data_IF_527627439133
#
_entry.id   IF_527627439133
#
_cell.length_a   1.000
_cell.length_b   1.000
_cell.length_c   1.000
_cell.angle_alpha   90.00
_cell.angle_beta   90.00
_cell.angle_gamma   90.00
#
_symmetry.space_group_name_H-M   'P 1'
#
loop_
_entity.id
_entity.type
_entity.pdbx_description
1 polymer ?
#
# COMPACT_ATOMS: atom_id res chain seq x y z
N UNK A 1 -54.02 -39.24 83.73
CA UNK A 1 -54.07 -39.30 81.51
C UNK A 1 -53.63 -38.25 80.87
N UNK A 2 -52.72 -38.10 80.07
CA UNK A 2 -52.29 -36.98 78.70
C UNK A 2 -53.03 -36.18 78.58
N UNK A 3 -52.45 -34.66 77.86
CA UNK A 3 -51.49 -34.36 77.30
C UNK A 3 -51.42 -33.14 76.60
N UNK A 4 -50.10 -32.43 76.65
CA UNK A 4 -50.04 -31.67 75.29
C UNK A 4 -48.63 -30.57 75.16
N UNK A 5 -47.44 -30.97 74.66
CA UNK A 5 -46.54 -29.89 74.37
C UNK A 5 -47.13 -29.02 73.25
N UNK A 6 -46.33 -27.66 72.88
CA UNK A 6 -46.22 -27.63 71.60
C UNK A 6 -45.77 -26.39 71.49
N UNK A 7 -44.71 -26.02 70.55
CA UNK A 7 -44.26 -24.64 69.82
C UNK A 7 -43.70 -23.14 69.99
N UNK A 8 -42.25 -23.25 69.78
CA UNK A 8 -42.10 -21.97 69.27
C UNK A 8 -40.43 -21.77 69.18
N UNK A 9 -39.86 -21.93 68.25
CA UNK A 9 -38.51 -21.51 67.11
C UNK A 9 -38.46 -22.61 66.05
N UNK A 10 -38.47 -21.88 64.46
CA UNK A 10 -38.25 -22.01 63.40
C UNK A 10 -37.70 -20.51 62.52
N UNK A 11 -38.13 -19.47 63.11
CA UNK A 11 -38.41 -18.09 61.78
C UNK A 11 -37.35 -17.06 62.02
N UNK A 12 -36.29 -17.22 62.94
CA UNK A 12 -34.99 -15.89 62.86
C UNK A 12 -33.96 -16.18 61.93
N UNK A 13 -33.69 -17.53 61.57
CA UNK A 13 -32.13 -17.71 61.08
C UNK A 13 -32.05 -17.36 59.79
N UNK A 14 -33.34 -18.15 59.00
CA UNK A 14 -33.19 -17.42 57.36
C UNK A 14 -33.09 -16.19 56.68
N UNK A 15 -33.12 -15.10 57.40
CA UNK A 15 -33.08 -13.75 56.89
C UNK A 15 -31.62 -13.21 56.55
N UNK A 16 -31.09 -13.58 57.74
CA UNK A 16 -29.20 -12.83 58.10
C UNK A 16 -28.55 -13.03 56.66
N UNK A 17 -28.40 -14.46 56.45
CA UNK A 17 -27.64 -15.28 55.52
C UNK A 17 -27.91 -15.07 53.98
N UNK A 18 -29.70 -14.66 53.06
CA UNK A 18 -29.78 -14.35 52.33
C UNK A 18 -29.11 -12.60 51.92
N UNK A 19 -29.38 -11.96 53.29
CA UNK A 19 -28.81 -10.32 53.11
C UNK A 19 -27.30 -10.40 53.12
N UNK A 20 -26.59 -11.64 53.63
CA UNK A 20 -25.01 -11.51 53.46
C UNK A 20 -24.77 -12.14 51.91
N UNK A 21 -25.17 -13.19 51.36
CA UNK A 21 -25.01 -13.22 50.06
C UNK A 21 -25.42 -12.33 48.93
N UNK A 22 -26.28 -11.90 49.02
CA UNK A 22 -26.77 -10.44 48.23
C UNK A 22 -25.57 -9.30 48.08
N UNK A 23 -25.42 -9.29 49.56
CA UNK A 23 -23.84 -8.36 49.67
C UNK A 23 -22.58 -8.76 48.62
N UNK A 24 -22.14 -9.69 48.97
CA UNK A 24 -20.76 -10.97 48.34
C UNK A 24 -21.42 -10.98 47.04
N UNK A 25 -22.38 -10.74 46.58
CA UNK A 25 -22.57 -11.41 44.25
C UNK A 25 -22.27 -10.04 44.02
N UNK A 26 -23.21 -8.49 44.66
CA UNK A 26 -23.40 -7.42 44.13
C UNK A 26 -21.53 -6.52 44.57
N UNK A 27 -20.75 -7.23 45.86
CA UNK A 27 -19.69 -6.93 45.94
C UNK A 27 -18.31 -7.52 44.37
N UNK A 28 -18.90 -8.95 44.44
CA UNK A 28 -17.75 -9.72 43.21
C UNK A 28 -18.43 -8.96 41.98
N UNK A 29 -19.93 -8.51 41.30
CA UNK A 29 -19.96 -8.15 40.22
C UNK A 29 -19.87 -6.28 39.88
N UNK A 30 -19.32 -5.36 41.22
CA UNK A 30 -18.66 -4.12 40.91
C UNK A 30 -17.27 -4.93 40.35
N UNK A 31 -16.48 -5.77 41.22
CA UNK A 31 -15.20 -6.07 40.97
C UNK A 31 -14.91 -6.73 39.59
N UNK A 32 -15.54 -7.66 39.01
CA UNK A 32 -16.02 -7.81 37.96
C UNK A 32 -15.86 -6.99 36.83
N UNK A 33 -16.74 -5.64 37.24
CA UNK A 33 -16.95 -4.84 36.06
C UNK A 33 -15.90 -3.71 36.15
N UNK A 34 -15.31 -3.50 37.06
CA UNK A 34 -13.96 -2.54 37.46
C UNK A 34 -13.04 -3.32 36.43
N UNK A 35 -12.72 -4.63 36.64
CA UNK A 35 -11.23 -5.51 36.10
C UNK A 35 -11.99 -5.42 33.99
N UNK A 36 -13.35 -5.43 33.46
CA UNK A 36 -13.73 -4.83 32.29
C UNK A 36 -12.94 -3.65 32.02
N UNK A 37 -13.62 -2.41 32.82
CA UNK A 37 -13.35 -1.32 32.91
C UNK A 37 -11.99 -0.91 32.30
N UNK A 38 -11.02 -1.51 32.76
CA UNK A 38 -9.53 -1.29 32.91
C UNK A 38 -8.78 -1.73 31.90
N UNK A 39 -8.92 -2.47 31.17
CA UNK A 39 -8.76 -3.10 30.03
C UNK A 39 -8.69 -2.03 28.62
N UNK A 40 -9.93 -1.35 29.00
CA UNK A 40 -9.84 -0.23 27.72
C UNK A 40 -9.29 1.40 28.14
N UNK A 41 -8.16 1.45 29.30
CA UNK A 41 -7.39 2.65 29.62
C UNK A 41 -6.40 2.62 28.77
N UNK A 42 -6.43 3.24 27.21
CA UNK A 42 -5.26 4.13 26.57
C UNK A 42 -4.11 2.72 26.48
N UNK A 43 -4.35 1.97 25.19
CA UNK A 43 -3.09 1.60 24.89
C UNK A 43 -2.42 3.11 23.87
N UNK A 44 -1.27 3.22 25.06
CA UNK A 44 -0.38 4.10 24.44
C UNK A 44 0.60 3.44 23.14
N UNK A 45 0.18 4.86 22.72
CA UNK A 45 0.55 4.37 21.06
C UNK A 45 2.60 4.62 20.92
N UNK A 46 3.30 3.42 20.72
CA UNK A 46 4.55 3.50 21.00
C UNK A 46 4.89 4.46 19.32
N UNK A 47 6.41 4.82 19.40
CA UNK A 47 6.84 4.88 18.42
C UNK A 47 8.30 4.11 18.25
N UNK A 48 8.86 3.96 17.10
CA UNK A 48 9.88 2.93 16.62
C UNK A 48 10.78 3.00 17.42
N UNK A 49 11.55 4.10 17.96
CA UNK A 49 12.62 4.03 18.88
C UNK A 49 12.02 4.06 20.26
N UNK A 50 11.22 4.32 21.14
CA UNK A 50 10.58 4.11 21.99
C UNK A 50 10.35 2.51 22.35
N UNK A 51 9.97 1.78 21.20
CA UNK A 51 9.68 0.03 21.38
C UNK A 51 11.30 -0.24 21.16
N UNK A 52 11.92 0.01 21.03
CA UNK A 52 13.44 -0.29 20.53
C UNK A 52 14.04 -0.05 21.45
N UNK A 53 14.11 0.96 22.49
CA UNK A 53 15.02 1.26 23.41
C UNK A 53 14.46 0.62 24.88
N UNK A 54 13.27 0.08 24.84
CA UNK A 54 13.25 -1.06 25.73
C UNK A 54 12.44 -2.40 25.11
N UNK A 55 13.43 -3.05 24.28
CA UNK A 55 12.36 -3.76 23.05
C UNK A 55 12.51 -5.23 24.21
N UNK A 56 13.28 -5.62 25.25
CA UNK A 56 13.02 -6.52 25.86
C UNK A 56 11.84 -6.44 26.91
N UNK A 57 11.52 -5.10 27.22
CA UNK A 57 10.34 -4.90 28.12
C UNK A 57 8.90 -5.15 27.07
N UNK A 58 8.60 -5.48 25.97
CA UNK A 58 7.67 -5.58 25.18
C UNK A 58 8.02 -7.31 24.12
N UNK A 59 8.83 -8.01 24.45
CA UNK A 59 9.14 -9.18 23.85
C UNK A 59 7.58 -9.93 24.16
N UNK A 60 7.09 -10.81 23.13
CA UNK A 60 6.32 -11.60 23.29
C UNK A 60 4.92 -10.78 23.45
N UNK A 61 4.87 -9.61 23.63
CA UNK A 61 3.81 -8.79 24.18
C UNK A 61 2.88 -8.43 22.89
N UNK A 62 1.48 -7.98 22.42
CA UNK A 62 0.79 -7.16 22.45
C UNK A 62 1.13 -5.71 22.23
N UNK A 63 1.51 -5.25 20.94
CA UNK A 63 1.58 -3.61 21.18
C UNK A 63 0.61 -2.59 19.98
N UNK A 64 0.71 -1.53 20.14
CA UNK A 64 0.61 -0.50 19.10
C UNK A 64 1.57 0.13 18.58
N UNK A 65 2.41 0.50 18.02
CA UNK A 65 3.22 1.13 17.08
C UNK A 65 2.95 1.85 16.00
N UNK A 66 3.58 3.38 16.11
CA UNK A 66 3.44 3.69 14.67
C UNK A 66 4.70 3.91 14.24
N UNK A 67 4.93 4.14 13.10
CA UNK A 67 5.89 4.37 12.35
C UNK A 67 5.97 4.12 10.64
N UNK A 68 7.55 4.32 10.20
CA UNK A 68 7.10 4.13 8.81
C UNK A 68 7.20 2.95 8.17
N UNK A 69 6.55 2.86 7.30
CA UNK A 69 6.25 1.44 6.38
C UNK A 69 7.01 1.70 5.39
N UNK A 70 7.44 0.74 4.87
CA UNK A 70 8.42 0.06 3.74
C UNK A 70 8.06 -0.87 3.64
N UNK A 71 7.87 -1.16 1.78
CA UNK A 71 7.52 -2.47 1.10
C UNK A 71 8.48 -1.91 0.00
N UNK A 72 9.67 -3.10 -0.01
CA UNK A 72 10.63 -2.74 -1.31
C UNK A 72 11.10 -4.35 -1.87
N UNK A 73 11.12 -4.77 -2.82
CA UNK A 73 11.71 -6.27 -3.16
C UNK A 73 11.29 -7.57 -2.07
N UNK A 74 9.98 -7.11 -1.55
CA UNK A 74 9.20 -8.28 -0.58
C UNK A 74 10.13 -8.03 0.61
N UNK A 75 10.46 -6.84 0.69
CA UNK A 75 11.35 -6.37 2.44
C UNK A 75 10.17 -5.34 3.07
N UNK A 76 9.03 -6.60 3.97
CA UNK A 76 8.05 -5.68 4.44
C UNK A 76 8.35 -5.20 6.13
N UNK A 77 8.95 -3.96 6.37
CA UNK A 77 9.74 -3.43 7.55
C UNK A 77 8.45 -2.09 8.08
N UNK A 78 9.17 -1.86 9.40
CA UNK A 78 8.81 -0.43 10.14
C UNK A 78 10.19 -0.54 10.73
N UNK A 79 9.92 1.27 10.14
CA UNK A 79 11.64 2.11 10.40
C UNK A 79 11.29 3.35 11.25
N UNK A 80 12.10 4.07 11.71
CA UNK A 80 11.58 5.22 12.17
C UNK A 80 11.09 6.74 11.07
N UNK A 81 11.38 6.51 9.86
CA UNK A 81 11.04 7.30 8.55
C UNK A 81 11.56 6.38 7.48
N UNK A 82 11.42 6.87 6.74
CA UNK A 82 11.78 6.78 5.19
C UNK A 82 12.35 7.71 4.35
N UNK A 83 13.97 7.45 4.19
CA UNK A 83 14.59 8.09 2.80
C UNK A 83 14.46 7.63 1.43
N UNK A 84 14.11 8.48 0.75
CA UNK A 84 13.93 8.88 -0.66
C UNK A 84 15.08 10.01 -1.12
N UNK A 85 15.02 9.88 -2.57
CA UNK A 85 15.40 11.14 -3.70
C UNK A 85 13.94 11.79 -3.67
N UNK A 86 14.33 12.68 -4.69
CA UNK A 86 13.58 14.01 -4.36
C UNK A 86 12.29 13.22 -5.35
N UNK A 87 12.53 12.51 -6.24
CA UNK A 87 11.14 11.62 -6.82
C UNK A 87 10.78 11.04 -6.17
N UNK A 88 11.02 10.62 -4.89
CA UNK A 88 10.25 9.30 -4.06
C UNK A 88 10.89 8.09 -4.39
N UNK A 89 12.24 7.81 -5.72
CA UNK A 89 12.06 7.02 -5.60
C UNK A 89 13.42 6.53 -4.80
N UNK A 90 13.81 5.25 -4.59
CA UNK A 90 15.03 4.47 -3.91
C UNK A 90 14.82 4.91 -2.41
N UNK A 91 13.17 4.48 -1.86
CA UNK A 91 13.20 4.46 -0.61
C UNK A 91 14.25 3.68 0.16
N UNK A 92 14.55 4.21 1.12
CA UNK A 92 15.12 3.33 1.88
C UNK A 92 14.90 3.26 3.98
N UNK A 93 15.01 2.49 3.90
CA UNK A 93 14.25 3.07 6.02
C UNK A 93 15.45 3.46 6.80
N UNK A 94 15.28 4.67 7.58
CA UNK A 94 15.84 5.29 8.45
C UNK A 94 16.48 4.13 9.59
N UNK A 95 17.12 3.93 10.15
CA UNK A 95 17.45 3.58 11.70
C UNK A 95 17.80 2.21 11.91
N UNK A 96 17.23 1.69 12.73
CA UNK A 96 17.20 -0.01 12.99
C UNK A 96 15.56 -0.67 12.60
N UNK A 97 15.44 -1.24 11.37
CA UNK A 97 14.18 -1.42 10.90
C UNK A 97 13.39 -3.00 11.62
N UNK A 98 12.26 -3.05 11.85
CA UNK A 98 12.03 -3.95 12.00
C UNK A 98 11.16 -4.91 11.02
N UNK A 99 10.88 -5.99 11.33
CA UNK A 99 10.48 -7.13 10.50
C UNK A 99 8.90 -6.66 10.56
N UNK A 100 7.92 -7.18 9.58
CA UNK A 100 6.55 -6.65 9.42
C UNK A 100 6.11 -8.63 9.01
N UNK A 101 5.62 -9.43 9.79
CA UNK A 101 4.82 -10.54 9.33
C UNK A 101 3.80 -10.43 9.39
N UNK A 102 3.33 -10.21 8.00
CA UNK A 102 1.39 -10.44 7.65
C UNK A 102 0.90 -9.15 7.45
N UNK A 103 1.72 -8.35 7.12
CA UNK A 103 1.05 -6.93 6.85
C UNK A 103 -0.09 -6.87 5.82
N UNK A 104 -1.33 -6.58 6.07
CA UNK A 104 -2.51 -6.51 5.58
C UNK A 104 -2.31 -6.15 4.32
N UNK A 105 -2.04 -5.90 2.94
CA UNK A 105 -2.18 -5.23 1.73
C UNK A 105 -3.18 -3.95 1.21
N UNK A 106 -4.50 -4.10 2.03
CA UNK A 106 -5.36 -3.29 1.95
C UNK A 106 -4.56 -1.82 3.05
N UNK A 107 -4.02 -1.83 3.89
CA UNK A 107 -3.54 -0.93 4.36
C UNK A 107 -2.54 -0.22 3.58
N UNK A 108 -2.01 -0.72 2.27
CA UNK A 108 -0.86 -0.14 1.45
C UNK A 108 -1.65 0.56 0.53
N UNK A 109 -2.86 0.50 0.20
CA UNK A 109 -3.58 1.47 -0.47
C UNK A 109 -3.66 3.05 -1.04
N UNK A 110 -3.76 3.53 0.57
CA UNK A 110 -3.49 5.30 1.12
C UNK A 110 -2.38 5.67 0.41
N UNK A 111 -1.28 4.56 0.98
CA UNK A 111 0.34 4.70 0.67
C UNK A 111 0.84 5.25 -0.81
N UNK A 112 2.24 6.00 -0.11
CA UNK A 112 2.94 6.76 -1.53
C UNK A 112 3.58 5.16 -2.06
N UNK A 113 3.37 5.12 -3.44
CA UNK A 113 3.94 4.69 -4.11
C UNK A 113 4.58 4.96 -5.44
N UNK A 114 6.30 5.29 -5.58
CA UNK A 114 6.64 5.66 -6.62
C UNK A 114 7.75 4.90 -7.29
N UNK A 115 7.58 4.13 -8.28
CA UNK A 115 8.27 2.85 -9.02
C UNK A 115 7.95 1.69 -8.25
N UNK A 116 9.24 1.56 -7.31
CA UNK A 116 9.41 -0.41 -6.86
C UNK A 116 8.62 -0.06 -5.72
N UNK A 117 8.63 1.07 -4.81
CA UNK A 117 8.42 0.86 -3.49
C UNK A 117 6.98 1.12 -3.01
N UNK A 118 7.58 0.76 -1.90
CA UNK A 118 5.28 1.19 -1.21
C UNK A 118 5.81 1.88 0.46
N UNK A 119 5.42 3.35 0.29
CA UNK A 119 5.97 3.72 1.59
C UNK A 119 4.68 4.54 2.54
N UNK A 120 5.17 4.91 3.93
CA UNK A 120 4.16 5.97 4.47
C UNK A 120 3.58 5.75 5.69
N UNK A 121 3.64 6.37 6.72
CA UNK A 121 3.52 6.62 7.66
C UNK A 121 2.35 5.49 8.37
N UNK A 122 2.48 4.18 9.25
CA UNK A 122 1.45 3.48 9.36
C UNK A 122 1.34 3.79 11.06
N UNK A 123 0.13 2.75 11.40
CA UNK A 123 -0.46 2.11 12.73
C UNK A 123 0.14 0.89 12.84
N UNK A 124 0.76 0.01 13.28
CA UNK A 124 0.57 -1.41 13.14
C UNK A 124 0.44 -1.80 14.70
N UNK A 125 -0.86 -3.33 14.62
CA UNK A 125 -1.05 -3.85 15.94
C UNK A 125 -0.52 -5.26 15.55
N UNK A 126 0.17 -5.96 16.56
CA UNK A 126 0.56 -7.10 16.68
C UNK A 126 1.46 -7.64 17.67
N UNK A 127 2.16 -8.81 17.85
CA UNK A 127 2.77 -9.34 18.31
C UNK A 127 4.48 -8.81 18.07
N UNK A 128 5.11 -8.38 19.14
CA UNK A 128 6.75 -7.98 18.91
C UNK A 128 7.36 -8.61 19.60
N UNK A 129 8.87 -9.17 18.53
CA UNK A 129 9.47 -10.03 19.18
C UNK A 129 11.00 -9.00 19.12
N UNK A 130 11.54 -10.31 19.73
CA UNK A 130 13.07 -9.37 19.99
C UNK A 130 14.25 -10.57 19.92
N UNK A 131 15.20 -9.96 19.57
CA UNK A 131 16.76 -11.21 20.24
C UNK A 131 16.72 -12.13 19.12
N UNK A 132 15.97 -12.62 18.11
CA UNK A 132 15.79 -13.26 16.77
C UNK A 132 16.42 -13.02 15.43
N UNK A 133 16.45 -13.67 14.28
CA UNK A 133 17.02 -13.45 13.37
C UNK A 133 15.71 -14.04 12.28
N UNK A 134 14.99 -12.68 12.35
CA UNK A 134 13.89 -12.31 11.47
C UNK A 134 13.94 -12.14 10.17
N UNK A 135 12.78 -12.31 8.82
CA UNK A 135 12.93 -11.95 7.93
C UNK A 135 13.95 -12.51 6.56
N UNK A 136 13.92 -12.31 5.65
CA UNK A 136 15.19 -12.58 4.63
C UNK A 136 16.15 -12.81 5.32
N UNK A 137 16.58 -14.00 4.73
CA UNK A 137 18.31 -13.97 5.49
C UNK A 137 18.68 -13.66 6.51
N UNK A 138 17.48 -13.62 7.47
CA UNK A 138 17.75 -14.11 8.95
C UNK A 138 18.08 -12.11 9.10
N UNK A 139 18.07 -11.09 8.52
CA UNK A 139 18.62 -9.93 8.53
C UNK A 139 17.73 -9.10 9.54
N UNK A 140 16.75 -9.16 10.39
CA UNK A 140 16.42 -8.28 11.28
C UNK A 140 16.14 -9.12 12.71
N UNK A 141 16.64 -8.07 14.11
CA UNK A 141 16.70 -8.60 15.40
C UNK A 141 15.64 -8.58 15.70
N UNK A 142 14.78 -7.83 14.95
CA UNK A 142 12.94 -7.76 15.62
C UNK A 142 12.12 -7.84 14.30
N UNK A 143 10.78 -8.57 15.43
CA UNK A 143 9.90 -8.69 13.85
C UNK A 143 8.15 -8.51 14.80
N UNK A 144 7.55 -7.82 14.21
CA UNK A 144 5.91 -7.46 14.65
C UNK A 144 5.09 -8.72 13.83
N UNK A 145 4.34 -9.70 14.46
CA UNK A 145 3.10 -10.58 13.73
C UNK A 145 2.42 -9.82 13.70
N UNK A 146 1.50 -8.83 12.28
CA UNK A 146 0.92 -8.26 12.45
C UNK A 146 -0.37 -8.84 12.45
N UNK A 147 -1.39 -7.89 13.42
CA UNK A 147 -2.66 -8.65 13.64
C UNK A 147 -3.47 -7.64 13.15
N UNK A 148 -3.38 -6.04 12.73
CA UNK A 148 -3.41 -4.96 12.05
C UNK A 148 -2.86 -4.07 11.84
N UNK A 149 -3.28 -3.14 10.94
CA UNK A 149 -2.28 -1.78 10.49
C UNK A 149 -3.75 -0.61 10.10
N UNK A 150 -3.25 0.45 9.94
CA UNK A 150 -3.87 1.70 9.73
C UNK A 150 -2.78 2.73 9.01
N UNK A 151 -2.84 3.27 7.78
CA UNK A 151 -2.41 4.31 7.37
C UNK A 151 -2.77 5.70 8.32
N UNK A 152 -1.71 6.09 8.71
CA UNK A 152 -1.72 7.57 9.47
C UNK A 152 -2.12 8.75 8.53
N UNK A 153 -0.85 8.35 7.65
CA UNK A 153 -1.24 9.52 5.91
C UNK A 153 -1.65 9.03 4.91
N UNK A 154 -2.32 9.50 4.37
CA UNK A 154 -3.16 8.65 3.81
C UNK A 154 -3.15 9.44 2.18
N UNK A 155 -2.27 9.38 1.07
CA UNK A 155 -2.05 9.97 -0.08
C UNK A 155 -3.24 9.56 -0.95
N UNK A 156 -4.15 10.69 -1.60
CA UNK A 156 -4.75 10.17 -2.72
C UNK A 156 -4.79 10.40 -3.63
N UNK A 157 -4.97 9.51 -4.68
CA UNK A 157 -4.48 9.29 -6.11
C UNK A 157 -5.98 9.71 -7.14
N UNK A 158 -5.31 10.22 -8.40
CA UNK A 158 -6.13 10.91 -9.14
C UNK A 158 -6.20 9.53 -10.45
N UNK A 159 -6.78 9.45 -11.00
CA UNK A 159 -6.80 8.49 -12.65
C UNK A 159 -6.93 8.92 -14.17
N UNK A 160 -5.98 9.49 -14.09
CA UNK A 160 -6.42 9.64 -15.87
C UNK A 160 -6.56 8.64 -16.69
N UNK A 161 -7.66 8.47 -17.73
CA UNK A 161 -7.38 7.37 -18.34
C UNK A 161 -7.99 7.68 -20.03
N UNK A 162 -7.57 6.71 -21.39
CA UNK A 162 -8.37 7.40 -22.28
C UNK A 162 -9.99 5.98 -21.80
N UNK A 163 -10.94 7.06 -23.43
CA UNK A 163 -11.80 5.78 -23.10
C UNK A 163 -11.50 4.79 -24.24
N UNK A 164 -12.41 4.12 -24.25
CA UNK A 164 -12.25 2.74 -25.07
C UNK A 164 -13.36 2.98 -25.96
N UNK A 165 -12.75 3.69 -27.16
CA UNK A 165 -13.40 4.31 -28.38
C UNK A 165 -12.52 4.32 -29.56
N UNK A 166 -13.28 4.45 -31.07
CA UNK A 166 -12.66 4.40 -32.01
C UNK A 166 -12.12 6.10 -32.05
N UNK A 167 -10.86 5.66 -32.51
CA UNK A 167 -9.90 7.23 -32.62
C UNK A 167 -10.10 8.55 -33.86
N UNK A 168 -11.15 7.72 -34.79
CA UNK A 168 -11.04 8.21 -36.31
C UNK A 168 -10.42 7.65 -37.11
N UNK A 169 -10.57 8.04 -38.29
CA UNK A 169 -9.86 7.50 -39.76
C UNK A 169 -8.23 7.35 -39.66
N UNK A 170 -7.82 6.25 -40.12
CA UNK A 170 -6.53 5.56 -39.91
C UNK A 170 -5.82 5.78 -38.45
N UNK A 171 -6.49 5.35 -37.54
CA UNK A 171 -6.25 5.56 -36.30
C UNK A 171 -6.43 4.14 -35.47
N UNK A 172 -5.53 3.09 -34.66
CA UNK A 172 -5.95 2.37 -34.41
C UNK A 172 -5.99 2.49 -32.80
N UNK A 173 -6.96 2.21 -31.90
CA UNK A 173 -7.24 2.23 -30.29
C UNK A 173 -6.02 1.21 -29.77
N UNK A 174 -5.71 1.56 -28.36
CA UNK A 174 -4.97 0.79 -28.21
C UNK A 174 -5.42 -0.42 -27.33
N UNK A 175 -6.81 -0.33 -27.17
CA UNK A 175 -7.66 -1.40 -26.78
C UNK A 175 -7.40 -2.50 -27.55
N UNK A 176 -7.74 -1.79 -29.24
CA UNK A 176 -7.65 -3.14 -29.99
C UNK A 176 -6.61 -3.62 -30.55
N UNK A 177 -5.13 -2.96 -30.51
CA UNK A 177 -3.45 -3.56 -30.37
C UNK A 177 -3.72 -4.51 -29.69
N UNK A 178 -4.35 -4.33 -28.12
CA UNK A 178 -3.97 -5.21 -27.15
C UNK A 178 -4.47 -6.15 -27.05
N UNK A 179 -5.45 -6.07 -27.75
CA UNK A 179 -7.32 -7.93 -28.05
C UNK A 179 -6.66 -8.39 -29.03
N UNK A 180 -5.97 -7.88 -30.02
CA UNK A 180 -5.63 -8.67 -31.38
C UNK A 180 -4.76 -8.58 -32.05
N UNK A 181 -3.26 -8.33 -31.28
CA UNK A 181 -1.93 -8.35 -31.79
C UNK A 181 -1.15 -8.63 -32.82
N UNK A 182 -1.82 -9.92 -33.12
CA UNK A 182 -1.46 -11.05 -34.68
C UNK A 182 -1.89 -9.70 -36.08
N UNK A 183 -2.96 -9.18 -35.58
CA UNK A 183 -4.07 -8.16 -36.68
C UNK A 183 -3.09 -7.51 -36.98
N UNK A 184 -2.41 -6.40 -36.15
CA UNK A 184 -1.60 -5.47 -36.27
C UNK A 184 -0.38 -5.43 -36.31
N UNK A 185 0.88 -7.01 -36.50
CA UNK A 185 2.07 -7.00 -35.92
C UNK A 185 2.81 -6.76 -37.33
N UNK A 186 3.89 -5.88 -37.39
CA UNK A 186 4.62 -5.45 -38.61
C UNK A 186 4.14 -4.01 -38.89
N UNK A 187 2.92 -4.02 -38.57
CA UNK A 187 2.24 -2.24 -39.26
C UNK A 187 2.35 -1.38 -38.70
N UNK A 188 3.15 -0.09 -39.59
CA UNK A 188 2.83 1.50 -39.06
C UNK A 188 1.38 1.86 -38.59
N UNK A 189 1.20 1.85 -36.95
CA UNK A 189 -0.06 2.55 -36.91
C UNK A 189 0.01 3.38 -36.05
N UNK A 190 -1.39 4.19 -35.73
CA UNK A 190 -1.00 5.68 -35.01
C UNK A 190 -2.19 5.25 -33.93
N UNK A 191 -1.88 5.18 -32.88
CA UNK A 191 -2.77 5.32 -31.38
C UNK A 191 -2.84 6.17 -30.64
N UNK A 192 -3.34 6.10 -29.44
CA UNK A 192 -3.27 6.83 -27.99
C UNK A 192 -3.19 6.50 -27.14
N UNK A 193 -2.52 7.26 -25.91
CA UNK A 193 -2.15 6.36 -24.53
C UNK A 193 -1.47 7.35 -23.79
N UNK A 194 -1.21 6.97 -22.45
CA UNK A 194 -0.34 7.76 -21.62
C UNK A 194 0.44 7.42 -21.67
N UNK A 195 2.17 7.89 -22.10
CA UNK A 195 2.97 7.79 -22.08
C UNK A 195 3.52 7.87 -21.19
N UNK A 196 4.07 6.72 -20.44
CA UNK A 196 5.05 6.93 -19.20
C UNK A 196 6.17 6.24 -19.36
N UNK A 197 7.27 7.07 -18.60
CA UNK A 197 8.62 6.42 -18.69
C UNK A 197 9.66 6.97 -16.99
N UNK A 198 10.80 6.00 -16.41
CA UNK A 198 10.85 6.10 -15.27
C UNK A 198 12.28 5.53 -15.06
N UNK A 199 13.06 5.65 -16.36
CA UNK A 199 14.37 4.73 -16.67
C UNK A 199 14.11 3.20 -16.37
N UNK A 200 12.88 2.98 -16.17
CA UNK A 200 13.19 1.08 -16.18
C UNK A 200 12.02 0.73 -16.51
N UNK A 201 10.64 1.52 -16.85
CA UNK A 201 9.64 1.47 -17.73
C UNK A 201 9.42 2.46 -18.51
N UNK A 202 8.68 2.11 -19.92
CA UNK A 202 8.85 2.54 -20.80
C UNK A 202 8.05 2.13 -21.40
N UNK A 203 6.30 2.71 -21.59
CA UNK A 203 4.94 2.40 -21.74
C UNK A 203 4.11 3.35 -22.79
N UNK A 204 3.35 2.65 -23.36
CA UNK A 204 2.16 3.84 -23.82
C UNK A 204 1.21 2.62 -22.89
N UNK A 205 0.73 3.54 -21.60
CA UNK A 205 -0.73 2.80 -21.25
C UNK A 205 -2.22 3.33 -21.52
N UNK A 206 -3.11 2.74 -21.29
CA UNK A 206 -4.39 3.26 -20.96
C UNK A 206 -4.21 4.60 -19.99
N UNK A 207 -4.15 4.35 -18.95
CA UNK A 207 -4.18 5.69 -18.02
C UNK A 207 -2.98 5.66 -17.23
N UNK A 208 -2.81 6.72 -15.90
CA UNK A 208 -2.18 6.89 -15.14
C UNK A 208 -2.58 7.29 -13.59
N UNK A 209 -2.03 6.42 -12.73
CA UNK A 209 -2.08 7.02 -11.78
C UNK A 209 -1.42 7.75 -11.04
N UNK A 210 -1.55 9.40 -10.58
CA UNK A 210 -0.47 10.12 -9.94
C UNK A 210 -1.20 10.37 -8.40
N UNK A 211 -0.30 11.14 -7.46
CA UNK A 211 -1.34 11.73 -6.38
C UNK A 211 -1.44 13.28 -6.73
N UNK A 212 -2.25 14.15 -5.58
CA UNK A 212 -2.96 14.61 -6.26
C UNK A 212 -2.21 15.89 -6.91
N UNK A 213 -0.94 15.86 -6.61
CA UNK A 213 0.04 17.23 -7.02
C UNK A 213 0.37 16.72 -8.59
N UNK A 214 0.43 15.43 -8.85
CA UNK A 214 0.85 15.01 -10.40
C UNK A 214 2.35 14.21 -9.72
N UNK A 215 2.63 14.00 -9.01
CA UNK A 215 3.70 13.13 -8.30
C UNK A 215 3.35 11.85 -8.35
N UNK A 216 4.61 10.55 -8.10
CA UNK A 216 5.08 9.49 -8.23
C UNK A 216 3.73 8.50 -9.07
N UNK A 217 4.08 9.09 -10.22
CA UNK A 217 3.17 8.44 -11.71
C UNK A 217 2.88 7.05 -11.54
N UNK A 218 2.19 6.47 -11.68
CA UNK A 218 2.09 4.95 -12.42
C UNK A 218 1.19 4.45 -13.00
N UNK A 219 1.75 3.63 -14.50
CA UNK A 219 1.14 3.32 -15.69
C UNK A 219 -0.10 2.56 -15.30
N UNK A 220 -1.43 2.69 -15.70
CA UNK A 220 -2.67 1.90 -15.29
C UNK A 220 -3.24 0.95 -16.19
N UNK A 221 -3.59 0.20 -16.26
CA UNK A 221 -4.81 -0.56 -17.54
C UNK A 221 -3.93 -1.51 -18.40
N UNK A 222 -4.18 -1.36 -19.52
CA UNK A 222 -3.49 -1.59 -20.87
C UNK A 222 -2.50 -1.32 -20.90
N UNK A 223 -1.55 -2.07 -20.95
CA UNK A 223 -0.06 -1.34 -21.30
C UNK A 223 0.69 -2.02 -22.52
N UNK A 224 1.50 -1.34 -23.55
CA UNK A 224 2.35 -1.85 -24.45
C UNK A 224 3.25 -1.18 -24.35
N UNK A 225 4.30 -1.84 -24.72
CA UNK A 225 6.02 -1.52 -23.92
C UNK A 225 6.22 -0.58 -25.13
N UNK A 226 7.06 0.52 -25.28
CA UNK A 226 7.12 2.13 -25.93
C UNK A 226 8.48 1.79 -26.33
N UNK A 227 9.26 2.36 -27.18
CA UNK A 227 10.33 2.39 -27.64
C UNK A 227 10.33 3.83 -28.53
N UNK A 228 11.85 4.61 -28.50
CA UNK A 228 12.03 5.34 -29.06
C UNK A 228 11.31 6.75 -28.64
N UNK A 229 10.85 6.86 -27.71
CA UNK A 229 10.04 8.18 -28.13
C UNK A 229 10.27 9.46 -28.05
N UNK A 230 10.26 10.38 -29.09
CA UNK A 230 11.01 11.08 -29.05
C UNK A 230 11.31 12.33 -28.17
N UNK A 231 12.65 12.51 -28.21
CA UNK A 231 13.01 13.64 -26.82
C UNK A 231 12.43 14.88 -26.66
N UNK A 232 12.17 15.37 -27.69
CA UNK A 232 12.01 16.73 -28.17
C UNK A 232 10.68 16.90 -27.28
N UNK A 233 9.53 16.08 -27.99
CA UNK A 233 8.48 15.78 -27.10
C UNK A 233 8.45 15.79 -25.63
N UNK A 234 8.95 14.96 -24.78
CA UNK A 234 9.21 14.89 -23.78
C UNK A 234 8.94 16.14 -22.96
N UNK A 235 9.57 17.19 -23.44
CA UNK A 235 9.75 18.63 -23.30
C UNK A 235 8.14 18.82 -22.71
N UNK A 236 7.28 18.51 -23.41
CA UNK A 236 5.87 19.21 -23.80
C UNK A 236 4.68 18.58 -22.83
N UNK A 237 4.96 16.93 -21.97
CA UNK A 237 4.45 15.94 -21.20
C UNK A 237 4.81 16.96 -19.53
N UNK A 238 3.94 15.51 -18.80
CA UNK A 238 4.67 16.21 -17.25
C UNK A 238 6.24 15.33 -17.04
N UNK A 239 7.13 16.60 -16.53
CA UNK A 239 8.57 15.63 -16.57
C UNK A 239 8.75 15.71 -14.47
N UNK A 240 8.77 14.79 -14.40
CA UNK A 240 9.20 14.78 -12.86
C UNK A 240 10.60 15.78 -12.26
N UNK A 241 10.47 15.52 -10.95
CA UNK A 241 12.16 16.56 -10.73
C UNK A 241 13.55 15.39 -10.94
N UNK A 242 14.56 16.01 -11.73
CA UNK A 242 16.23 15.69 -11.67
C UNK A 242 15.29 14.68 -12.98
N UNK A 243 14.44 15.07 -14.15
CA UNK A 243 13.98 13.51 -14.79
C UNK A 243 13.95 12.74 -14.63
N UNK A 244 13.38 12.38 -13.19
CA UNK A 244 13.31 10.77 -12.62
C UNK A 244 11.99 10.23 -13.40
N UNK A 245 10.85 11.20 -14.23
CA UNK A 245 9.98 10.08 -14.84
C UNK A 245 9.05 11.16 -15.73
N UNK A 246 8.70 10.60 -17.21
CA UNK A 246 7.86 11.53 -17.92
C UNK A 246 6.68 10.98 -18.06
N UNK A 247 5.74 11.45 -17.97
CA UNK A 247 3.96 11.32 -18.46
C UNK A 247 3.29 12.02 -18.91
N UNK A 248 2.55 11.32 -19.69
CA UNK A 248 1.09 12.26 -20.41
C UNK A 248 0.65 11.83 -21.52
N UNK A 249 -0.18 12.63 -21.86
CA UNK A 249 -1.57 11.47 -22.66
C UNK A 249 -0.83 12.28 -24.30
N UNK A 250 -0.45 11.16 -24.66
CA UNK A 250 0.13 11.24 -26.34
C UNK A 250 -0.86 10.50 -27.55
N UNK A 251 -0.56 10.92 -28.56
CA UNK A 251 -0.84 10.57 -30.13
C UNK A 251 0.58 9.89 -30.42
N UNK A 252 0.72 8.58 -30.68
CA UNK A 252 2.26 7.84 -31.20
C UNK A 252 1.90 7.57 -32.53
N UNK A 253 2.30 7.54 -33.73
CA UNK A 253 2.76 6.72 -34.45
C UNK A 253 4.21 5.98 -34.91
N UNK A 254 3.76 4.74 -34.76
CA UNK A 254 5.16 3.78 -35.21
C UNK A 254 4.74 2.32 -35.17
N UNK A 255 5.91 1.56 -35.46
CA UNK A 255 5.65 0.15 -35.99
C UNK A 255 5.17 -0.95 -34.79
N UNK A 256 4.27 -1.60 -34.99
CA UNK A 256 3.66 -2.57 -34.55
C UNK A 256 4.29 -4.06 -34.25
N UNK A 257 4.45 -4.22 -33.02
CA UNK A 257 4.68 -6.15 -32.35
C UNK A 257 4.24 -6.48 -32.05
N UNK A 258 3.64 -7.42 -31.84
CA UNK A 258 2.98 -8.25 -30.85
C UNK A 258 2.96 -9.45 -31.11
N UNK A 259 2.84 -10.38 -30.26
CA UNK A 259 3.00 -12.02 -30.25
C UNK A 259 4.42 -12.15 -29.15
N UNK A 260 5.18 -11.20 -29.02
CA UNK A 260 6.70 -11.16 -28.27
C UNK A 260 6.57 -11.37 -26.95
N UNK A 261 7.98 -11.54 -26.32
CA UNK A 261 8.00 -11.11 -25.08
C UNK A 261 9.05 -9.74 -24.86
N UNK A 262 8.32 -8.44 -24.51
CA UNK A 262 9.14 -7.29 -25.17
C UNK A 262 9.47 -6.34 -23.52
N UNK A 263 10.29 -5.37 -23.17
CA UNK A 263 10.62 -4.78 -22.05
C UNK A 263 11.22 -5.41 -20.77
N UNK A 264 10.82 -4.74 -20.05
CA UNK A 264 11.58 -4.86 -18.94
C UNK A 264 11.39 -7.11 -18.60
N UNK A 265 12.05 -7.41 -18.12
CA UNK A 265 12.11 -8.93 -18.32
C UNK A 265 11.39 -9.86 -18.78
N UNK A 266 10.71 -9.76 -20.26
CA UNK A 266 9.76 -9.65 -21.23
C UNK A 266 8.67 -9.64 -20.74
N UNK A 267 8.21 -8.77 -20.02
CA UNK A 267 6.71 -8.68 -19.58
C UNK A 267 5.45 -8.59 -19.79
N UNK A 268 6.30 -8.15 -21.57
CA UNK A 268 4.77 -7.21 -22.34
C UNK A 268 4.64 -7.69 -23.44
N UNK A 269 3.34 -8.21 -24.14
CA UNK A 269 3.28 -9.21 -25.41
C UNK A 269 3.64 -8.57 -26.21
N UNK A 270 3.59 -7.17 -26.23
CA UNK A 270 3.51 -6.11 -27.51
C UNK A 270 4.26 -5.27 -27.50
N UNK A 271 4.67 -4.87 -28.60
CA UNK A 271 5.15 -3.11 -28.29
C UNK A 271 5.46 -2.09 -29.56
N UNK A 272 5.18 -0.81 -29.03
CA UNK A 272 5.38 -0.25 -30.23
C UNK A 272 6.65 0.77 -30.26
N UNK A 273 7.31 0.53 -31.87
CA UNK A 273 8.57 1.10 -31.95
C UNK A 273 8.69 2.54 -32.95
N UNK A 274 9.04 3.31 -31.61
CA UNK A 274 9.04 4.66 -32.84
C UNK A 274 10.37 4.98 -33.53
N UNK A 275 10.40 6.16 -34.12
CA UNK A 275 11.66 6.83 -34.73
C UNK A 275 12.05 8.11 -33.49
N UNK A 276 12.80 8.04 -32.44
CA UNK A 276 13.39 8.87 -31.80
C UNK A 276 13.96 10.24 -32.19
N UNK A 277 14.36 10.11 -33.58
CA UNK A 277 14.85 11.33 -34.12
C UNK A 277 13.58 12.05 -35.18
N UNK A 278 12.42 11.10 -35.19
CA UNK A 278 11.15 11.83 -36.00
C UNK A 278 10.18 12.35 -34.93
N UNK A 279 10.30 13.90 -34.24
CA UNK A 279 9.44 14.34 -33.94
C UNK A 279 8.33 14.35 -34.43
N UNK A 280 7.86 14.21 -35.45
CA UNK A 280 6.51 13.97 -36.13
C UNK A 280 5.74 13.08 -35.39
N UNK A 281 6.62 11.76 -35.07
CA UNK A 281 5.96 10.17 -34.87
C UNK A 281 4.90 10.76 -33.42
N UNK A 282 5.07 11.54 -32.66
CA UNK A 282 4.54 11.71 -31.41
C UNK A 282 4.16 13.23 -31.51
N UNK A 283 2.91 13.16 -30.70
CA UNK A 283 2.16 14.42 -30.46
C UNK A 283 1.71 14.47 -28.69
N UNK A 284 1.42 15.19 -27.88
CA UNK A 284 0.99 15.83 -26.58
C UNK A 284 0.24 16.08 -26.99
N UNK A 285 -1.06 15.37 -26.58
CA UNK A 285 -2.17 15.80 -26.65
C UNK A 285 -2.80 16.85 -25.61
N UNK A 286 -2.17 16.83 -24.48
CA UNK A 286 -2.70 17.89 -23.18
C UNK A 286 -1.21 18.52 -23.16
N UNK A 287 -0.82 19.18 -23.78
CA UNK A 287 0.52 19.88 -23.66
C UNK A 287 0.70 20.80 -22.32
N UNK A 288 1.93 20.86 -21.19
CA UNK A 288 1.63 22.03 -20.76
C UNK A 288 2.56 23.01 -21.18
N UNK A 289 1.69 23.91 -20.66
CA UNK A 289 2.36 25.71 -21.25
C UNK A 289 3.30 26.32 -20.28
#
# INVERSE_FOLDING_TARGET
MCSYLNVASRTKVNVSVRLHIRRIVRSLAMLCLAVVLAACAGADTLYVPDLLARAQEFNGKEITVSGAYLDRDGRQVLALGVSTLDNGLDAQPLGDPIWLEGFPQAATTDLHRPGDAVYGFVRVNGRFETGGAFGPESAYQHRIIVSAAEPIERVRREEFRIEKRPLGEGKTSLFDLAADPTRYNGQTVTTQGYYFWNSVIYVLAEGVSTEEDGSSPQPIGVMIWMEGFPPAVSGDLNVGPNTSFVWGRVEVTGQFQGGGNFGKDGAYPAQLLLDPENPASARALDPKK
#
